data_IF_835658231690
#
_entry.id   IF_835658231690
#
_cell.length_a   1.000
_cell.length_b   1.000
_cell.length_c   1.000
_cell.angle_alpha   90.00
_cell.angle_beta   90.00
_cell.angle_gamma   90.00
#
_symmetry.space_group_name_H-M   'P 1'
#
loop_
_entity.id
_entity.type
_entity.pdbx_description
1 polymer ?
#
# COMPACT_ATOMS: atom_id res chain seq x y z
N UNK A 1 -3.16 8.36 -12.21
CA UNK A 1 -3.58 7.54 -11.43
C UNK A 1 -4.31 8.13 -10.21
N UNK A 2 -4.36 9.71 -9.47
CA UNK A 2 -5.61 9.61 -9.49
C UNK A 2 -6.97 9.50 -9.71
N UNK A 3 -7.63 9.69 -11.06
CA UNK A 3 -8.35 9.53 -11.59
C UNK A 3 -8.88 7.83 -11.23
N UNK A 4 -7.98 7.13 -11.79
CA UNK A 4 -8.88 5.60 -11.40
C UNK A 4 -9.08 5.62 -10.03
N UNK A 5 -7.97 6.04 -9.04
CA UNK A 5 -8.31 6.28 -7.62
C UNK A 5 -9.74 6.38 -7.03
N UNK A 6 -10.11 7.39 -7.99
CA UNK A 6 -11.34 8.54 -7.26
C UNK A 6 -12.10 7.39 -7.93
N UNK A 7 -12.07 6.97 -9.10
CA UNK A 7 -13.24 6.43 -9.96
C UNK A 7 -13.42 4.86 -9.13
N UNK A 8 -12.86 3.94 -8.73
CA UNK A 8 -12.50 3.01 -8.03
C UNK A 8 -13.35 3.36 -6.69
N UNK A 9 -12.75 4.24 -5.99
CA UNK A 9 -13.42 4.65 -4.61
C UNK A 9 -15.01 5.04 -4.48
N UNK A 10 -15.07 5.60 -5.55
CA UNK A 10 -16.62 5.97 -6.31
C UNK A 10 -17.30 4.50 -6.47
N UNK A 11 -16.87 3.74 -7.05
CA UNK A 11 -17.57 2.64 -7.90
C UNK A 11 -17.64 1.58 -6.36
N UNK A 12 -17.04 1.32 -5.64
CA UNK A 12 -17.15 0.86 -4.69
C UNK A 12 -17.84 1.15 -3.39
N UNK A 13 -17.84 2.85 -3.39
CA UNK A 13 -19.10 3.35 -2.60
C UNK A 13 -20.66 3.11 -3.32
N UNK A 14 -20.78 3.30 -4.22
CA UNK A 14 -21.99 3.78 -4.83
C UNK A 14 -22.44 2.00 -4.82
N UNK A 15 -22.25 0.90 -5.25
CA UNK A 15 -22.04 -0.25 -5.14
C UNK A 15 -22.53 -1.07 -4.23
N UNK A 16 -22.11 -0.59 -2.63
CA UNK A 16 -22.22 -1.06 -1.47
C UNK A 16 -23.46 0.02 -0.75
N UNK A 17 -23.70 1.24 -1.21
CA UNK A 17 -24.66 2.15 -0.97
C UNK A 17 -25.98 1.42 -1.64
N UNK A 18 -26.06 0.80 -2.73
CA UNK A 18 -27.15 0.83 -3.73
C UNK A 18 -27.66 -1.08 -3.14
N UNK A 19 -26.26 -2.07 -2.97
CA UNK A 19 -26.30 -2.66 -2.41
C UNK A 19 -27.02 -2.75 -0.72
N UNK A 20 -27.12 -2.20 -0.41
CA UNK A 20 -27.64 -1.95 1.11
C UNK A 20 -29.00 -1.29 1.11
N UNK A 21 -29.17 -0.43 0.43
CA UNK A 21 -30.91 0.22 -0.19
C UNK A 21 -31.70 -0.95 -0.88
N UNK A 22 -30.74 -1.46 -1.93
CA UNK A 22 -31.34 -2.68 -2.82
C UNK A 22 -32.04 -3.51 -1.66
N UNK A 23 -31.60 -4.21 -0.64
CA UNK A 23 -32.18 -5.19 0.14
C UNK A 23 -32.71 -4.43 1.06
N UNK A 24 -32.71 -3.02 1.77
CA UNK A 24 -33.42 -2.85 2.27
C UNK A 24 -34.90 -2.46 1.73
N UNK A 25 -35.06 -2.43 0.22
CA UNK A 25 -36.38 -1.89 0.15
C UNK A 25 -37.06 -3.29 -0.63
N UNK A 26 -36.28 -4.28 -0.72
CA UNK A 26 -37.03 -5.76 -1.52
C UNK A 26 -37.82 -6.19 -0.45
N UNK A 27 -38.68 -6.82 -0.92
CA UNK A 27 -39.87 -7.28 -0.08
C UNK A 27 -39.26 -9.17 -0.27
N UNK A 28 -40.12 -9.40 0.69
CA UNK A 28 -39.82 -10.99 0.76
C UNK A 28 -40.04 -11.74 -0.28
N UNK A 29 -39.57 -12.47 -1.02
CA UNK A 29 -40.30 -12.47 -2.12
C UNK A 29 -38.93 -12.96 -3.51
N UNK A 30 -38.12 -12.18 -3.75
CA UNK A 30 -37.15 -12.49 -5.09
C UNK A 30 -37.73 -11.48 -5.93
N UNK A 31 -37.97 -10.46 -6.13
CA UNK A 31 -38.33 -9.50 -6.98
C UNK A 31 -37.45 -9.08 -7.73
N UNK A 32 -37.65 -8.22 -8.70
CA UNK A 32 -36.65 -7.77 -9.76
C UNK A 32 -35.94 -6.76 -9.14
N UNK A 33 -36.04 -5.53 -8.00
CA UNK A 33 -34.89 -5.40 -7.15
C UNK A 33 -34.18 -6.03 -6.53
N UNK A 34 -34.17 -7.47 -5.84
CA UNK A 34 -33.06 -8.24 -5.72
C UNK A 34 -31.98 -8.59 -6.41
N UNK A 35 -32.35 -8.87 -7.85
CA UNK A 35 -32.00 -9.47 -9.13
C UNK A 35 -30.55 -7.98 -9.15
N UNK A 36 -31.65 -6.89 -9.13
CA UNK A 36 -30.62 -5.54 -10.09
C UNK A 36 -29.52 -5.41 -8.64
N UNK A 37 -30.03 -5.49 -7.47
CA UNK A 37 -29.01 -5.21 -6.23
C UNK A 37 -28.19 -5.97 -6.71
N UNK A 38 -28.29 -7.41 -6.57
CA UNK A 38 -27.27 -8.71 -6.69
C UNK A 38 -26.23 -8.49 -8.26
N UNK A 39 -26.88 -7.89 -9.39
CA UNK A 39 -26.35 -7.38 -10.58
C UNK A 39 -25.27 -6.05 -10.23
N UNK A 40 -25.35 -5.44 -9.52
CA UNK A 40 -25.21 -3.83 -9.17
C UNK A 40 -23.65 -4.45 -8.16
N UNK A 41 -24.20 -5.81 -6.93
CA UNK A 41 -22.92 -6.04 -5.69
C UNK A 41 -22.30 -6.97 -7.38
N UNK A 42 -22.47 -7.84 -8.48
CA UNK A 42 -21.44 -8.60 -8.98
C UNK A 42 -20.41 -7.69 -9.84
N UNK A 43 -20.88 -6.55 -10.92
CA UNK A 43 -20.16 -5.66 -11.32
C UNK A 43 -19.44 -4.63 -10.58
N UNK A 44 -19.54 -4.24 -9.47
CA UNK A 44 -18.38 -3.70 -8.36
C UNK A 44 -17.55 -4.43 -7.73
N UNK A 45 -17.66 -5.82 -7.55
CA UNK A 45 -16.93 -6.90 -7.35
C UNK A 45 -15.61 -6.68 -8.57
N UNK A 46 -16.63 -7.21 -9.68
CA UNK A 46 -15.66 -7.78 -10.91
C UNK A 46 -14.63 -6.53 -11.15
N UNK A 47 -15.26 -5.19 -11.12
CA UNK A 47 -14.90 -3.53 -11.46
C UNK A 47 -13.38 -4.15 -10.43
N UNK A 48 -13.74 -3.95 -9.54
CA UNK A 48 -12.25 -3.83 -7.79
C UNK A 48 -11.60 -5.34 -8.44
N UNK A 49 -11.93 -6.50 -8.87
CA UNK A 49 -11.15 -7.36 -9.29
C UNK A 49 -10.36 -7.24 -10.13
N UNK A 50 -10.64 -6.15 -11.56
CA UNK A 50 -9.93 -5.81 -12.69
C UNK A 50 -9.48 -4.75 -12.54
N UNK A 51 -9.83 -3.50 -11.15
CA UNK A 51 -8.86 -2.86 -11.29
C UNK A 51 -7.65 -2.68 -10.43
N UNK A 52 -7.81 -4.16 -9.67
CA UNK A 52 -6.54 -4.97 -8.54
C UNK A 52 -5.85 -5.32 -9.32
N UNK A 53 -6.31 -6.16 -10.46
CA UNK A 53 -5.24 -6.66 -11.64
C UNK A 53 -4.66 -5.86 -12.09
N UNK A 54 -5.05 -5.00 -12.55
CA UNK A 54 -4.13 -3.77 -13.48
C UNK A 54 -3.38 -2.85 -12.45
N UNK A 55 -3.90 -3.13 -11.56
CA UNK A 55 -2.44 -2.42 -10.37
C UNK A 55 -1.48 -3.15 -9.91
N UNK A 56 -1.67 -4.32 -9.92
CA UNK A 56 -0.61 -5.17 -9.68
C UNK A 56 0.46 -5.80 -10.73
N UNK A 57 -0.44 -5.40 -12.24
CA UNK A 57 0.28 -5.45 -13.57
C UNK A 57 0.92 -4.15 -14.02
N UNK A 58 0.36 -3.02 -13.72
CA UNK A 58 1.16 -1.71 -14.19
C UNK A 58 2.35 -0.96 -13.06
N UNK A 59 2.80 -2.60 -12.31
CA UNK A 59 4.06 -2.24 -11.44
C UNK A 59 4.26 -0.73 -11.07
N UNK A 60 5.38 -0.94 -9.89
CA UNK A 60 5.49 -0.42 -8.87
C UNK A 60 6.03 1.35 -9.50
N UNK A 61 5.32 2.57 -8.93
CA UNK A 61 5.72 3.72 -9.74
C UNK A 61 6.99 4.25 -9.13
N UNK A 62 7.79 4.90 -9.67
CA UNK A 62 9.17 5.59 -8.82
C UNK A 62 8.91 6.77 -8.66
N UNK A 63 8.56 7.26 -7.78
CA UNK A 63 8.24 8.24 -7.23
C UNK A 63 7.95 8.72 -5.79
N UNK A 64 8.52 9.40 -5.41
CA UNK A 64 8.22 10.19 -3.88
C UNK A 64 6.90 11.32 -3.77
N UNK A 65 6.13 11.31 -2.77
CA UNK A 65 5.48 12.18 -2.17
C UNK A 65 6.45 13.41 -1.20
N UNK A 66 6.00 14.64 -1.83
CA UNK A 66 6.88 15.58 -1.32
C UNK A 66 5.78 16.26 -0.22
N UNK A 67 6.35 16.30 1.08
CA UNK A 67 5.27 16.57 2.15
C UNK A 67 5.95 17.77 2.75
N UNK A 68 5.21 19.07 2.93
CA UNK A 68 6.35 20.32 3.08
C UNK A 68 5.85 20.62 4.39
N UNK A 69 4.44 20.08 4.93
CA UNK A 69 4.17 20.48 6.09
C UNK A 69 4.86 19.56 7.22
N UNK A 70 5.54 18.42 6.48
CA UNK A 70 6.32 17.26 7.34
C UNK A 70 7.66 16.77 6.67
N UNK A 71 8.67 17.80 6.85
CA UNK A 71 10.06 17.85 5.78
C UNK A 71 10.16 16.05 5.61
N UNK A 72 9.56 15.61 4.58
CA UNK A 72 9.86 14.04 4.31
C UNK A 72 9.15 13.77 2.95
N UNK A 73 10.19 13.01 2.26
CA UNK A 73 9.59 12.28 0.73
C UNK A 73 8.71 10.89 1.68
N UNK A 74 7.26 10.79 1.21
CA UNK A 74 6.56 9.83 1.67
C UNK A 74 6.53 8.99 0.39
N UNK A 75 6.98 7.17 0.57
CA UNK A 75 6.11 6.58 -0.61
C UNK A 75 4.69 6.55 -0.45
N UNK A 76 4.33 6.53 -2.02
CA UNK A 76 2.64 7.16 -2.26
C UNK A 76 1.88 5.64 -1.71
N UNK A 77 0.50 5.53 -1.50
CA UNK A 77 -0.05 4.87 -0.79
C UNK A 77 -0.32 3.20 -1.85
N UNK A 78 0.26 2.15 -1.37
CA UNK A 78 -0.14 1.32 -1.95
C UNK A 78 -1.40 1.06 -2.45
N UNK A 79 -1.40 0.70 -3.62
CA UNK A 79 -2.81 0.47 -4.58
C UNK A 79 -3.33 -0.91 -4.36
N UNK A 80 -2.32 -1.94 -4.00
CA UNK A 80 -2.77 -3.23 -3.68
C UNK A 80 -3.50 -2.60 -2.32
N UNK A 81 -2.53 -2.29 -1.13
CA UNK A 81 -3.59 -2.19 0.33
C UNK A 81 -4.92 -1.69 0.25
N UNK A 82 -4.47 -0.65 -1.21
CA UNK A 82 -6.03 0.11 -1.07
C UNK A 82 -6.99 -0.57 -1.71
N UNK A 83 -7.22 -1.49 -2.86
CA UNK A 83 -7.96 -2.06 -3.58
C UNK A 83 -8.47 -3.59 -2.58
N UNK A 84 -7.24 -3.66 -1.72
CA UNK A 84 -7.70 -5.50 -1.45
C UNK A 84 -8.72 -4.74 -0.52
N UNK A 85 -8.37 -3.79 0.66
CA UNK A 85 -9.09 -2.91 1.29
C UNK A 85 -10.91 -2.37 1.10
N UNK A 86 -10.64 -1.86 0.10
CA UNK A 86 -12.05 -1.65 -0.46
C UNK A 86 -12.58 -2.93 -0.79
N UNK A 87 -12.44 -3.48 -0.96
CA UNK A 87 -12.82 -5.19 -2.12
C UNK A 87 -13.32 -6.16 -0.91
N UNK A 88 -12.91 -6.18 0.52
CA UNK A 88 -12.88 -6.16 1.71
C UNK A 88 -14.09 -5.78 2.23
N UNK A 89 -14.27 -4.31 2.29
CA UNK A 89 -14.99 -3.51 2.64
C UNK A 89 -16.55 -3.56 1.92
N UNK A 90 -16.40 -4.01 0.45
CA UNK A 90 -17.25 -4.46 -0.02
C UNK A 90 -17.95 -5.71 0.40
N UNK A 91 -17.04 -6.67 0.32
CA UNK A 91 -17.47 -7.89 0.79
C UNK A 91 -18.01 -7.80 2.25
N UNK A 92 -17.51 -6.94 2.88
CA UNK A 92 -18.54 -7.13 4.40
C UNK A 92 -19.21 -6.28 4.37
N UNK A 93 -19.87 -5.70 3.57
CA UNK A 93 -21.28 -4.88 3.27
C UNK A 93 -22.16 -5.90 2.68
N UNK A 94 -21.91 -6.67 1.95
CA UNK A 94 -22.21 -8.04 1.13
C UNK A 94 -23.13 -8.30 2.33
N UNK A 95 -22.49 -8.83 3.46
CA UNK A 95 -22.82 -9.47 4.60
C UNK A 95 -23.57 -8.96 5.69
N UNK A 96 -23.56 -7.52 5.88
CA UNK A 96 -24.36 -7.01 6.13
C UNK A 96 -25.92 -6.83 5.43
N UNK A 97 -25.51 -7.00 4.42
CA UNK A 97 -27.28 -7.00 3.42
C UNK A 97 -27.95 -8.00 3.85
N UNK A 98 -26.52 -9.02 3.42
CA UNK A 98 -27.28 -10.60 4.14
C UNK A 98 -28.15 -10.65 5.64
N UNK A 99 -27.45 -9.99 6.54
CA UNK A 99 -28.28 -10.66 7.47
C UNK A 99 -29.28 -9.34 7.73
N UNK A 100 -29.20 -8.26 6.95
CA UNK A 100 -30.66 -7.91 7.20
C UNK A 100 -31.61 -8.61 6.64
N UNK A 101 -31.27 -9.26 5.21
CA UNK A 101 -32.59 -10.26 5.10
C UNK A 101 -33.13 -11.14 5.65
N UNK A 102 -31.69 -11.67 6.29
CA UNK A 102 -32.35 -13.13 7.40
C UNK A 102 -33.36 -12.01 8.52
N UNK A 103 -33.02 -11.23 8.98
CA UNK A 103 -33.54 -11.10 10.08
C UNK A 103 -35.28 -10.67 10.06
N UNK A 104 -35.39 -10.24 8.64
CA UNK A 104 -36.91 -9.60 8.37
C UNK A 104 -37.58 -10.93 7.67
N UNK A 105 -36.65 -12.59 7.48
CA UNK A 105 -37.66 -13.32 7.47
C UNK A 105 -37.51 -14.33 8.56
N UNK A 106 -36.80 -13.80 9.85
CA UNK A 106 -37.15 -14.27 11.07
C UNK A 106 -36.19 -15.20 11.43
N UNK A 107 -35.49 -15.76 10.18
CA UNK A 107 -33.96 -16.75 10.10
C UNK A 107 -32.74 -16.42 10.92
N UNK A 108 -32.96 -15.49 10.91
CA UNK A 108 -31.47 -14.91 11.87
C UNK A 108 -30.65 -15.54 12.98
N UNK A 109 -29.63 -16.25 12.47
CA UNK A 109 -28.55 -16.65 13.67
C UNK A 109 -27.60 -16.00 14.30
N UNK A 110 -27.32 -16.83 15.30
CA UNK A 110 -26.12 -16.03 16.19
C UNK A 110 -24.84 -16.17 15.25
N UNK A 111 -24.80 -17.22 14.27
CA UNK A 111 -23.45 -17.33 13.66
C UNK A 111 -23.68 -16.07 12.92
N UNK A 112 -24.66 -15.41 12.18
CA UNK A 112 -24.69 -14.63 10.64
C UNK A 112 -24.05 -13.33 11.75
N UNK A 113 -24.27 -13.08 12.74
CA UNK A 113 -23.87 -11.81 13.35
C UNK A 113 -22.54 -12.04 14.08
N UNK A 114 -22.53 -12.75 14.05
CA UNK A 114 -20.08 -13.69 14.19
C UNK A 114 -19.97 -13.40 13.13
N UNK A 115 -20.19 -13.82 11.93
CA UNK A 115 -19.50 -13.65 10.66
C UNK A 115 -19.50 -12.23 10.70
N UNK A 116 -20.19 -11.58 10.53
CA UNK A 116 -20.52 -9.92 10.17
C UNK A 116 -19.77 -9.52 10.76
N UNK A 117 -19.71 -9.19 12.22
CA UNK A 117 -18.65 -8.65 13.19
C UNK A 117 -17.47 -9.08 12.88
N UNK A 118 -17.15 -10.27 12.40
CA UNK A 118 -15.37 -10.35 11.57
C UNK A 118 -15.38 -9.78 10.60
N UNK A 119 -16.03 -9.72 9.74
CA UNK A 119 -15.71 -8.97 8.48
C UNK A 119 -15.95 -7.56 8.56
N UNK A 120 -16.16 -7.12 9.57
CA UNK A 120 -16.78 -5.36 9.68
C UNK A 120 -15.15 -5.17 10.25
N UNK A 121 -14.98 -5.90 11.34
CA UNK A 121 -13.63 -5.60 12.41
C UNK A 121 -12.19 -5.89 11.28
N UNK A 122 -12.63 -6.99 10.05
CA UNK A 122 -11.51 -7.01 9.04
C UNK A 122 -11.58 -5.87 8.34
N UNK A 123 -12.53 -5.24 7.85
CA UNK A 123 -12.63 -4.34 6.92
C UNK A 123 -12.17 -2.90 7.40
N UNK A 124 -12.49 -2.75 8.38
CA UNK A 124 -11.59 -1.85 10.04
C UNK A 124 -10.40 -1.70 9.88
N UNK A 125 -9.57 -2.80 10.28
CA UNK A 125 -8.27 -3.20 10.20
C UNK A 125 -7.48 -2.34 9.20
N UNK A 126 -8.27 -3.34 7.70
CA UNK A 126 -7.40 -3.33 6.12
C UNK A 126 -7.59 -1.49 6.00
N UNK A 127 -8.51 -1.19 6.18
CA UNK A 127 -8.95 0.31 6.09
C UNK A 127 -8.00 1.54 7.36
N UNK A 128 -8.08 1.18 8.19
CA UNK A 128 -7.07 1.37 9.10
C UNK A 128 -5.28 1.58 8.79
N UNK A 129 -5.26 0.54 8.05
CA UNK A 129 -3.51 0.06 7.91
C UNK A 129 -3.54 1.14 6.18
N UNK A 130 -4.67 1.09 5.57
CA UNK A 130 -4.60 1.62 4.29
C UNK A 130 -4.21 3.57 4.80
N UNK A 131 -5.35 4.04 5.44
CA UNK A 131 -5.14 5.37 6.00
C UNK A 131 -3.88 6.39 6.95
N UNK A 132 -3.64 5.21 7.34
CA UNK A 132 -2.33 5.17 8.90
C UNK A 132 -1.00 5.57 7.90
N UNK A 133 -0.72 5.80 6.46
CA UNK A 133 0.69 6.39 5.66
C UNK A 133 1.30 5.23 6.67
N UNK A 134 1.19 4.02 6.01
CA UNK A 134 2.11 2.71 5.91
C UNK A 134 3.39 3.17 5.10
N UNK A 135 4.54 2.87 5.64
CA UNK A 135 5.36 2.78 3.86
C UNK A 135 6.66 3.67 4.87
N UNK A 136 7.28 3.91 3.87
CA UNK A 136 8.86 4.62 3.62
C UNK A 136 8.98 6.23 3.80
N UNK A 137 9.38 6.65 4.72
CA UNK A 137 9.44 8.32 4.94
C UNK A 137 11.18 8.26 4.96
N UNK A 138 11.25 9.18 3.64
CA UNK A 138 12.73 9.52 3.91
C UNK A 138 12.46 10.76 4.29
N UNK A 139 13.58 11.34 5.43
CA UNK A 139 13.89 12.29 6.58
C UNK A 139 14.83 13.05 6.55
N UNK A 140 14.81 14.30 7.06
CA UNK A 140 16.43 14.87 7.57
C UNK A 140 17.03 14.02 8.39
N UNK A 141 16.45 13.33 9.59
CA UNK A 141 17.25 12.69 10.48
C UNK A 141 17.15 11.17 9.81
N UNK A 142 16.73 10.71 8.95
CA UNK A 142 16.84 9.32 8.47
C UNK A 142 15.78 8.25 7.76
N UNK A 143 16.04 7.64 7.59
CA UNK A 143 14.69 6.69 6.82
C UNK A 143 14.17 5.97 8.19
N UNK A 144 13.04 6.63 7.94
CA UNK A 144 11.37 5.80 8.84
C UNK A 144 10.82 4.98 8.00
N UNK A 145 10.59 4.14 8.36
CA UNK A 145 9.34 3.08 7.81
C UNK A 145 8.27 3.01 9.52
N UNK A 146 7.09 3.07 9.24
CA UNK A 146 5.91 2.36 10.15
C UNK A 146 5.39 0.88 9.21
N UNK A 147 4.85 0.51 10.38
CA UNK A 147 4.17 -0.92 9.95
C UNK A 147 3.21 -0.84 11.02
N UNK A 148 2.12 -2.12 10.51
CA UNK A 148 0.77 -1.64 11.74
C UNK A 148 1.11 -1.96 13.10
N UNK A 149 2.22 -2.65 13.28
CA UNK A 149 2.42 -2.71 14.64
C UNK A 149 3.85 -2.58 15.45
N UNK A 150 4.26 -1.04 14.59
CA UNK A 150 5.21 -0.52 15.42
C UNK A 150 6.11 0.43 13.53
N UNK A 151 6.86 0.99 14.67
CA UNK A 151 7.88 2.04 13.46
C UNK A 151 9.19 1.76 13.72
N UNK A 152 10.27 1.99 12.90
CA UNK A 152 11.22 1.88 13.01
C UNK A 152 11.78 3.35 12.52
N UNK A 153 12.84 4.02 12.99
CA UNK A 153 13.49 4.66 12.30
C UNK A 153 15.22 4.73 12.29
N UNK A 154 15.71 4.91 10.92
CA UNK A 154 17.36 4.19 10.83
C UNK A 154 17.59 6.16 10.79
N UNK A 155 18.64 6.46 11.75
CA UNK A 155 19.21 7.97 11.36
C UNK A 155 20.51 7.44 9.98
N UNK A 156 20.54 8.41 9.16
CA UNK A 156 21.54 8.49 8.54
C UNK A 156 23.10 7.58 8.37
N UNK A 157 23.20 8.22 9.57
CA UNK A 157 24.48 7.63 10.16
C UNK A 157 24.96 6.32 10.56
N UNK A 158 23.75 5.59 10.66
CA UNK A 158 23.47 3.95 10.91
C UNK A 158 23.66 3.79 9.27
N UNK A 159 23.50 4.09 8.22
CA UNK A 159 23.76 3.43 7.53
C UNK A 159 24.59 3.04 6.90
N UNK A 160 25.29 1.76 6.21
CA UNK A 160 26.63 1.65 5.57
C UNK A 160 26.82 2.56 4.34
N UNK A 161 27.60 2.95 4.19
CA UNK A 161 28.12 3.45 2.54
C UNK A 161 28.33 2.63 1.33
N UNK A 162 27.55 2.94 0.51
CA UNK A 162 27.22 2.40 -1.11
C UNK A 162 26.14 1.18 -0.85
N UNK A 163 25.41 1.13 0.27
CA UNK A 163 24.37 0.52 0.82
C UNK A 163 22.77 1.63 0.79
N UNK A 164 22.07 0.59 0.67
CA UNK A 164 21.55 -0.59 0.10
C UNK A 164 21.86 -0.89 -1.41
N UNK A 165 21.69 -2.49 -1.82
CA UNK A 165 21.66 -3.00 -2.90
C UNK A 165 20.62 -2.49 -4.15
N UNK A 166 20.35 -1.96 -5.38
CA UNK A 166 19.32 -2.39 -5.54
C UNK A 166 18.64 -4.06 -5.67
N UNK A 167 17.23 -3.89 -5.46
CA UNK A 167 16.54 -5.04 -4.79
C UNK A 167 16.36 -5.61 -6.29
N UNK A 168 15.94 -6.65 -6.70
CA UNK A 168 15.41 -7.39 -7.95
C UNK A 168 14.27 -6.83 -8.48
N UNK A 169 13.92 -7.04 -9.53
CA UNK A 169 12.80 -6.03 -9.64
C UNK A 169 11.74 -6.18 -9.33
N UNK A 170 11.08 -7.90 -9.10
CA UNK A 170 10.40 -8.37 -8.28
C UNK A 170 9.81 -8.32 -6.59
N UNK A 171 11.06 -7.74 -6.27
CA UNK A 171 11.10 -7.99 -4.44
C UNK A 171 10.74 -6.88 -3.71
N UNK A 172 9.60 -7.43 -2.93
CA UNK A 172 9.07 -6.64 -1.99
C UNK A 172 9.67 -5.83 -1.01
N UNK A 173 10.98 -6.18 -0.89
CA UNK A 173 11.76 -5.97 0.56
C UNK A 173 13.03 -5.45 0.46
N UNK A 174 13.78 -4.46 0.95
CA UNK A 174 15.18 -3.97 0.66
C UNK A 174 15.56 -4.10 1.98
N UNK A 175 16.81 -4.84 1.79
CA UNK A 175 17.42 -5.09 2.85
C UNK A 175 18.39 -3.71 2.69
N UNK A 176 18.20 -3.34 4.51
CA UNK A 176 19.29 -2.36 4.53
C UNK A 176 20.52 -2.92 5.57
N UNK A 177 21.40 -2.31 4.83
CA UNK A 177 22.79 -2.72 5.98
C UNK A 177 23.38 -1.59 6.98
N UNK A 178 23.46 -2.26 8.21
CA UNK A 178 23.83 -1.02 9.11
C UNK A 178 25.50 -0.84 9.85
N UNK A 179 25.99 -0.02 9.36
CA UNK A 179 27.06 0.42 9.89
C UNK A 179 27.00 0.32 11.60
N UNK A 180 26.09 1.20 11.96
CA UNK A 180 26.18 1.82 13.38
C UNK A 180 24.55 0.77 13.80
N UNK A 181 23.98 -0.55 14.11
CA UNK A 181 22.78 -0.83 14.40
C UNK A 181 22.55 0.12 15.61
N UNK A 182 23.33 0.05 16.32
CA UNK A 182 22.62 0.58 17.77
C UNK A 182 22.16 2.27 17.97
N UNK A 183 21.89 2.81 16.59
CA UNK A 183 21.53 3.95 16.20
C UNK A 183 20.57 3.78 15.85
N UNK A 184 19.44 2.82 15.51
CA UNK A 184 18.27 2.83 14.78
C UNK A 184 17.52 2.60 16.73
N UNK A 185 16.31 3.26 16.02
CA UNK A 185 15.76 3.30 17.45
C UNK A 185 14.00 2.62 16.51
N UNK A 186 13.93 2.05 17.72
CA UNK A 186 12.87 0.81 17.18
C UNK A 186 11.32 1.30 18.05
N UNK A 187 9.90 1.21 17.71
CA UNK A 187 8.93 1.65 18.88
C UNK A 187 7.79 0.34 18.33
N UNK A 188 7.35 -0.59 19.20
CA UNK A 188 6.13 -1.51 18.33
C UNK A 188 6.86 -2.72 18.88
N UNK A 189 6.08 -3.65 17.87
CA UNK A 189 6.61 -4.61 17.18
C UNK A 189 6.65 -4.75 16.29
N UNK A 190 7.65 -4.96 15.46
CA UNK A 190 8.73 -4.50 14.06
C UNK A 190 9.25 -6.20 13.34
N UNK A 191 8.38 -6.73 12.48
CA UNK A 191 8.57 -8.45 12.16
C UNK A 191 9.65 -8.28 10.86
N UNK A 192 11.22 -8.27 11.15
CA UNK A 192 12.39 -8.09 10.27
C UNK A 192 13.25 -6.99 10.45
N UNK A 193 14.21 -7.38 11.26
CA UNK A 193 15.09 -6.37 11.88
C UNK A 193 15.94 -4.87 10.83
N UNK A 194 15.91 -5.71 9.45
CA UNK A 194 16.94 -5.47 8.26
C UNK A 194 15.94 -4.74 6.81
N UNK A 195 14.51 -5.22 6.69
CA UNK A 195 13.73 -5.48 6.18
C UNK A 195 12.47 -4.10 5.18
N UNK A 196 13.07 -3.31 4.54
CA UNK A 196 12.00 -2.62 4.65
C UNK A 196 11.12 -3.10 3.39
N UNK A 197 10.07 -3.07 3.44
CA UNK A 197 9.01 -3.12 2.92
C UNK A 197 8.68 -1.57 1.86
N UNK A 198 9.38 -2.19 0.67
CA UNK A 198 8.81 -1.29 -0.62
C UNK A 198 7.42 -1.72 -1.65
N UNK A 199 6.47 -2.21 -1.20
CA UNK A 199 5.88 -2.73 -1.86
C UNK A 199 4.77 -1.78 -2.24
N UNK A 200 4.72 -0.25 -2.40
CA UNK A 200 4.18 0.92 -2.82
C UNK A 200 5.14 1.51 -3.74
N UNK A 201 6.41 1.17 -3.78
CA UNK A 201 7.20 1.95 -4.73
C UNK A 201 8.30 1.22 -5.11
N UNK A 202 8.88 1.93 -6.30
CA UNK A 202 9.79 0.65 -6.95
C UNK A 202 11.43 0.93 -6.39
N UNK A 203 11.83 -0.75 -5.96
CA UNK A 203 12.67 -0.63 -5.06
C UNK A 203 13.79 -0.31 -5.27
N UNK A 204 14.22 -0.10 -6.91
CA UNK A 204 15.84 0.11 -7.03
C UNK A 204 15.71 2.03 -6.42
N UNK A 205 14.68 2.78 -6.85
CA UNK A 205 14.34 4.09 -6.52
C UNK A 205 14.44 4.10 -4.90
N UNK A 206 14.23 3.45 -4.25
CA UNK A 206 14.67 3.76 -3.09
C UNK A 206 15.49 3.19 -2.73
N UNK A 207 16.76 2.74 -3.16
CA UNK A 207 17.39 2.06 -2.67
C UNK A 207 18.88 3.18 -3.07
N UNK A 208 18.52 3.84 -4.79
CA UNK A 208 19.28 4.60 -5.01
C UNK A 208 19.18 6.09 -4.24
N UNK A 209 18.22 6.66 -3.88
CA UNK A 209 17.53 7.42 -3.07
C UNK A 209 18.33 7.96 -1.70
N UNK A 210 18.39 6.51 -1.30
CA UNK A 210 18.92 6.44 0.15
C UNK A 210 20.58 6.58 -0.32
N UNK A 211 21.20 5.54 -0.77
CA UNK A 211 22.38 5.47 -1.69
C UNK A 211 23.20 7.26 -1.75
N UNK A 212 21.82 7.82 -2.79
CA UNK A 212 22.48 9.40 -3.18
C UNK A 212 22.90 10.24 -1.80
N UNK A 213 21.46 10.13 -0.48
CA UNK A 213 21.89 10.46 0.87
C UNK A 213 23.16 9.89 1.56
N UNK A 214 23.34 9.02 1.76
CA UNK A 214 24.33 8.17 2.32
C UNK A 214 25.76 8.98 1.80
N UNK A 215 25.52 9.41 0.83
CA UNK A 215 26.74 9.91 -0.13
C UNK A 215 26.88 11.37 -0.02
N UNK A 216 25.63 11.66 -0.23
CA UNK A 216 25.67 13.35 -0.31
C UNK A 216 24.61 13.78 0.98
N UNK A 217 25.59 13.97 2.40
CA UNK A 217 24.73 14.53 3.59
C UNK A 217 24.52 15.89 3.65
N UNK A 218 25.01 16.95 2.72
CA UNK A 218 24.48 18.28 2.45
C UNK A 218 22.92 17.94 2.09
N UNK A 219 22.98 17.06 1.10
CA UNK A 219 21.19 17.02 0.76
C UNK A 219 20.27 17.04 1.25
N UNK A 220 20.73 16.37 2.74
CA UNK A 220 19.75 15.35 3.82
C UNK A 220 18.56 16.79 4.66
N UNK A 221 19.20 18.25 4.78
CA UNK A 221 18.43 19.12 5.54
C UNK A 221 17.40 19.26 4.93
N UNK A 222 17.25 19.54 2.95
CA UNK A 222 16.35 19.94 2.49
C UNK A 222 15.12 19.05 1.70
N UNK A 223 15.42 17.61 2.53
CA UNK A 223 14.48 16.56 2.39
C UNK A 223 13.24 17.01 2.63
N UNK A 224 12.33 17.04 1.41
CA UNK A 224 10.65 17.64 2.26
C UNK A 224 10.24 18.84 1.42
N UNK A 225 11.41 19.00 0.72
CA UNK A 225 11.18 20.52 -0.25
C UNK A 225 11.42 19.71 -1.89
N UNK A 226 10.18 20.39 -2.90
CA UNK A 226 10.31 19.84 -4.67
C UNK A 226 11.73 20.27 -4.71
N UNK A 227 12.27 21.98 -5.17
CA UNK A 227 13.73 21.74 -5.30
C UNK A 227 14.62 20.80 -4.49
N UNK A 228 14.39 19.88 -3.75
CA UNK A 228 15.17 18.67 -3.04
C UNK A 228 14.98 17.34 -4.00
N UNK A 229 13.34 17.33 -4.09
CA UNK A 229 12.86 16.23 -5.28
C UNK A 229 13.19 16.42 -6.35
N UNK A 230 13.21 17.48 -7.16
CA UNK A 230 13.91 17.60 -8.33
C UNK A 230 15.20 17.57 -8.38
N UNK A 231 16.14 17.61 -7.57
CA UNK A 231 17.49 17.75 -7.65
C UNK A 231 18.16 15.79 -7.46
N UNK A 232 16.60 15.34 -6.54
CA UNK A 232 17.02 13.57 -6.47
C UNK A 232 16.88 13.13 -7.81
N UNK A 233 16.02 13.37 -8.80
CA UNK A 233 15.40 12.81 -9.41
C UNK A 233 16.50 13.04 -10.85
N UNK A 234 17.07 14.40 -11.28
CA UNK A 234 18.19 14.21 -11.71
C UNK A 234 19.43 13.87 -11.63
N UNK A 235 19.81 13.49 -10.16
CA UNK A 235 20.95 12.59 -9.28
C UNK A 235 20.87 11.17 -10.27
N UNK A 236 19.71 10.49 -9.51
CA UNK A 236 19.29 9.18 -9.64
C UNK A 236 18.79 8.79 -11.35
N UNK A 237 18.47 10.34 -12.03
CA UNK A 237 18.13 9.81 -13.57
C UNK A 237 20.09 9.97 -14.11
N UNK A 238 20.53 10.75 -13.35
CA UNK A 238 21.93 10.39 -14.78
C UNK A 238 22.55 9.07 -13.86
N UNK A 239 22.53 8.59 -13.23
CA UNK A 239 23.75 7.50 -12.60
C UNK A 239 23.77 6.11 -13.71
N UNK A 240 24.34 6.11 -14.60
CA UNK A 240 24.83 5.32 -15.52
C UNK A 240 23.67 3.76 -15.19
N UNK A 241 23.15 3.11 -15.59
CA UNK A 241 22.31 2.32 -15.55
C UNK A 241 23.61 0.95 -15.62
N UNK A 242 24.32 1.32 -14.05
CA UNK A 242 25.32 -0.84 -14.13
C UNK A 242 23.62 -1.50 -13.84
N UNK A 243 23.68 -1.77 -14.86
CA UNK A 243 22.72 -3.14 -14.91
C UNK A 243 23.36 -4.01 -14.24
N UNK A 244 22.99 -5.13 -13.58
CA UNK A 244 23.49 -6.14 -13.32
C UNK A 244 23.89 -6.86 -14.43
N UNK A 245 25.18 -7.52 -14.74
CA UNK A 245 26.10 -7.82 -16.13
C UNK A 245 24.77 -9.14 -15.63
N UNK A 246 24.97 -9.75 -16.89
CA UNK A 246 23.79 -10.97 -17.25
C UNK A 246 24.56 -12.19 -16.21
N UNK A 247 24.45 -13.19 -15.91
CA UNK A 247 24.74 -14.47 -15.48
C UNK A 247 25.91 -14.80 -16.71
N UNK A 248 26.76 -14.71 -16.44
CA UNK A 248 27.68 -15.39 -17.27
C UNK A 248 27.22 -17.02 -17.44
N UNK A 249 27.00 -17.22 -18.87
CA UNK A 249 26.82 -18.71 -19.63
C UNK A 249 28.22 -18.58 -19.94
N UNK A 250 29.28 -19.43 -19.27
CA UNK A 250 30.06 -20.28 -19.72
C UNK A 250 29.63 -21.19 -20.88
N UNK A 251 29.84 -21.34 -21.81
CA UNK A 251 30.19 -22.13 -22.73
C UNK A 251 31.77 -22.53 -22.17
N UNK A 252 31.37 -23.80 -21.95
CA UNK A 252 32.66 -24.74 -21.70
C UNK A 252 33.12 -25.34 -23.76
N UNK A 253 34.31 -25.80 -23.29
CA UNK A 253 34.96 -25.80 -24.36
C UNK A 253 34.34 -27.88 -25.07
#
# INVERSE_FOLDING_TARGET
MTLCRRLAVAVALAGSAGYLVGQWFASPGGGALDRLSSFGFLAAGVTTLLLLTVAVLAGRPAVFIVRPAEPSFTAPPSAQALFVALGFTYWASGQVGSLVGSAKSHDLTFWDAVVVVFWMVGAGVLLARAWRGLGVHLRPDGVRWRELTGSVSVPWDALAPGRPLRPAARTKILALTYARPELVRRRGIVLGHQLLSIDNIAGWFVADAIRHYVTHPEGRAAIGTEAEYDRLLHAIGNEPTDAPTRPWIGTNP
#
